data_IF_561574054943
#
_entry.id   IF_561574054943
#
_cell.length_a   1.000
_cell.length_b   1.000
_cell.length_c   1.000
_cell.angle_alpha   90.00
_cell.angle_beta   90.00
_cell.angle_gamma   90.00
#
_symmetry.space_group_name_H-M   'P 1'
#
loop_
_entity.id
_entity.type
_entity.pdbx_description
1 polymer ?
#
# COMPACT_ATOMS: atom_id res chain seq x y z
N UNK A 1 3.90 -5.18 24.81
CA UNK A 1 2.89 -5.82 24.21
C UNK A 1 3.22 -5.90 21.92
N UNK A 2 2.79 -6.99 21.80
CA UNK A 2 3.61 -6.97 20.30
C UNK A 2 2.13 -6.72 19.30
N UNK A 3 2.12 -5.69 18.82
CA UNK A 3 0.78 -5.75 18.17
C UNK A 3 0.31 -6.53 16.80
N UNK A 4 -1.14 -6.53 16.81
CA UNK A 4 -1.29 -7.83 16.20
C UNK A 4 -2.41 -7.12 14.91
N UNK A 5 -1.54 -6.67 13.82
CA UNK A 5 -2.03 -6.18 13.01
C UNK A 5 -2.99 -7.22 12.35
N UNK A 6 -3.45 -8.51 12.26
CA UNK A 6 -4.43 -9.06 11.82
C UNK A 6 -5.98 -8.37 12.48
N UNK A 7 -6.12 -8.05 13.22
CA UNK A 7 -6.70 -8.08 14.28
C UNK A 7 -7.75 -6.88 13.94
N UNK A 8 -7.05 -6.21 13.43
CA UNK A 8 -7.10 -4.29 13.40
C UNK A 8 -8.36 -4.35 11.40
N UNK A 9 -9.07 -3.37 11.81
CA UNK A 9 -9.93 -3.22 10.57
C UNK A 9 -9.52 -1.97 9.41
N UNK A 10 -9.61 -2.13 8.64
CA UNK A 10 -9.03 -1.27 7.17
C UNK A 10 -8.70 0.28 7.36
N UNK A 11 -9.88 0.90 8.33
CA UNK A 11 -9.86 1.91 8.51
C UNK A 11 -8.22 2.29 9.59
N UNK A 12 -8.04 1.41 10.54
CA UNK A 12 -7.61 1.53 11.74
C UNK A 12 -6.23 1.30 11.36
N UNK A 13 -6.11 0.07 10.40
CA UNK A 13 -4.80 0.50 9.42
C UNK A 13 -4.23 1.63 9.00
N UNK A 14 -4.87 2.21 8.40
CA UNK A 14 -4.72 3.45 7.57
C UNK A 14 -4.66 4.56 8.97
N UNK A 15 -5.27 5.07 9.95
CA UNK A 15 -5.38 5.87 10.63
C UNK A 15 -3.64 5.23 11.28
N UNK A 16 -3.48 4.17 11.63
CA UNK A 16 -2.14 3.90 12.00
C UNK A 16 -0.94 4.39 11.47
N UNK A 17 -1.43 4.32 10.01
CA UNK A 17 0.25 4.44 9.20
C UNK A 17 0.30 6.19 9.06
N UNK A 18 -1.01 7.05 8.96
CA UNK A 18 -1.02 8.24 8.96
C UNK A 18 -0.54 8.90 10.32
N UNK A 19 -0.90 7.66 11.57
CA UNK A 19 -0.47 8.68 12.33
C UNK A 19 1.30 8.15 13.10
N UNK A 20 1.68 7.91 12.02
CA UNK A 20 2.98 7.10 12.71
C UNK A 20 4.07 7.64 11.58
N UNK A 21 5.25 7.98 11.84
CA UNK A 21 6.60 8.80 11.00
C UNK A 21 7.42 7.57 10.65
N UNK A 22 7.19 6.61 10.23
CA UNK A 22 7.89 5.01 10.00
C UNK A 22 6.70 3.99 9.48
N UNK A 23 7.84 3.30 8.50
CA UNK A 23 7.88 2.47 7.64
C UNK A 23 7.23 1.41 8.18
N UNK A 24 5.88 0.82 8.25
CA UNK A 24 6.07 0.03 9.04
C UNK A 24 5.35 -1.44 8.25
N UNK A 25 6.36 -1.70 7.75
CA UNK A 25 6.25 -3.50 7.32
C UNK A 25 5.25 -4.54 7.68
N UNK A 26 5.33 -4.51 8.84
CA UNK A 26 3.75 -5.19 9.09
C UNK A 26 2.78 -4.49 8.95
N UNK A 27 2.29 -3.39 9.02
CA UNK A 27 1.22 -3.33 8.52
C UNK A 27 0.94 -3.16 6.57
N UNK A 28 1.88 -3.52 5.63
CA UNK A 28 2.43 -3.38 4.66
C UNK A 28 2.46 -4.99 4.50
N UNK A 29 2.81 -5.96 5.23
CA UNK A 29 2.59 -7.42 5.17
C UNK A 29 1.13 -8.12 5.19
N UNK A 30 0.05 -7.28 5.95
CA UNK A 30 -0.67 -7.45 6.57
C UNK A 30 -1.78 -7.00 5.33
N UNK A 31 -1.86 -5.83 4.80
CA UNK A 31 -2.21 -5.11 3.70
C UNK A 31 -2.17 -6.12 2.58
N UNK A 32 -0.97 -6.41 2.04
CA UNK A 32 -0.66 -6.85 0.99
C UNK A 32 -1.34 -8.61 0.98
N UNK A 33 -1.38 -9.24 2.43
CA UNK A 33 -2.14 -10.52 2.33
C UNK A 33 -3.78 -10.20 2.15
N UNK A 34 -4.23 -9.04 2.55
CA UNK A 34 -5.73 -9.09 2.05
C UNK A 34 -6.44 -8.67 0.84
N UNK A 35 -5.71 -7.77 0.62
CA UNK A 35 -5.54 -7.32 -1.13
C UNK A 35 -4.69 -7.53 -1.91
N UNK A 36 -4.19 -8.66 -1.78
CA UNK A 36 -3.01 -8.59 -2.79
C UNK A 36 -2.06 -7.57 -3.55
N UNK A 37 -2.04 -6.22 -3.14
CA UNK A 37 -1.46 -4.59 -3.43
C UNK A 37 -1.13 -4.04 -2.40
N UNK A 38 -0.22 -3.62 -2.33
CA UNK A 38 0.79 -2.93 -2.41
C UNK A 38 -0.01 -1.67 -0.92
N UNK A 39 0.48 -1.62 0.42
CA UNK A 39 -0.31 -0.33 0.65
C UNK A 39 -0.13 0.82 0.57
N UNK A 40 -0.86 1.86 0.14
CA UNK A 40 -2.41 2.13 0.91
C UNK A 40 -3.69 1.02 -0.17
N UNK A 41 -2.91 0.55 -1.36
CA UNK A 41 -3.97 0.62 -2.56
C UNK A 41 -4.66 -0.47 -2.32
N UNK A 42 -5.97 -0.68 -2.79
CA UNK A 42 -7.07 -2.05 -2.83
C UNK A 42 -7.73 -1.20 -4.62
N UNK A 43 -8.64 -3.14 -4.55
CA UNK A 43 -9.89 -2.61 -5.35
C UNK A 43 -11.15 -2.05 -5.08
N UNK A 44 -11.62 -1.13 -5.46
CA UNK A 44 -13.19 -1.04 -5.68
C UNK A 44 -13.96 -1.84 -6.33
N UNK A 45 -15.15 -2.23 -5.45
CA UNK A 45 -16.22 -2.83 -6.30
C UNK A 45 -16.30 -3.18 -8.31
N UNK A 46 -15.72 -2.39 -8.34
CA UNK A 46 -15.87 -2.33 -9.83
C UNK A 46 -14.38 -2.41 -10.74
N UNK A 47 -13.40 -2.62 -9.62
CA UNK A 47 -11.75 -3.37 -10.58
C UNK A 47 -10.82 -2.04 -10.57
N UNK A 48 -11.34 -1.03 -9.88
CA UNK A 48 -10.69 0.56 -10.04
C UNK A 48 -9.65 0.30 -8.94
N UNK A 49 -8.24 0.55 -9.03
CA UNK A 49 -7.49 1.23 -7.94
C UNK A 49 -7.99 2.36 -7.32
N UNK A 50 -7.73 1.96 -5.53
CA UNK A 50 -8.10 3.18 -4.71
C UNK A 50 -7.66 3.18 -4.05
N UNK A 51 -7.08 4.41 -3.99
CA UNK A 51 -6.17 4.45 -2.34
C UNK A 51 -6.87 5.29 -1.35
N UNK A 52 -6.55 4.32 -0.29
CA UNK A 52 -7.70 4.22 0.90
C UNK A 52 -6.62 5.24 1.96
N UNK A 53 -5.95 6.07 1.60
CA UNK A 53 -5.35 7.07 2.42
C UNK A 53 -5.92 8.33 1.69
N UNK A 54 -5.86 8.84 0.70
CA UNK A 54 -6.48 9.63 0.41
C UNK A 54 -8.09 9.42 -0.58
N UNK A 55 -8.64 8.69 -0.27
CA UNK A 55 -9.81 8.46 -0.81
C UNK A 55 -10.33 8.50 -2.13
N UNK A 56 -9.43 8.06 -2.73
CA UNK A 56 -9.18 8.41 -4.30
C UNK A 56 -9.20 7.53 -5.06
N UNK A 57 -9.76 7.28 -6.26
CA UNK A 57 -9.88 6.45 -7.38
C UNK A 57 -8.97 7.10 -8.47
N UNK A 58 -7.65 5.96 -8.61
CA UNK A 58 -6.47 6.51 -9.74
C UNK A 58 -6.83 5.63 -10.85
N UNK A 59 -6.70 6.43 -11.98
CA UNK A 59 -7.03 6.77 -13.29
C UNK A 59 -5.71 5.53 -13.94
N UNK A 60 -5.82 4.89 -14.75
CA UNK A 60 -4.94 4.04 -15.40
C UNK A 60 -3.77 4.82 -15.93
N UNK A 61 -3.85 5.81 -16.14
CA UNK A 61 -2.56 7.06 -16.36
C UNK A 61 -2.11 7.11 -15.50
N UNK A 62 -2.36 7.51 -13.71
CA UNK A 62 -1.81 7.19 -12.50
C UNK A 62 -1.06 5.99 -12.42
N UNK A 63 -1.73 4.87 -12.58
CA UNK A 63 -1.61 3.53 -12.64
C UNK A 63 -0.18 3.18 -13.13
N UNK A 64 0.05 3.63 -14.25
CA UNK A 64 1.01 3.13 -14.95
C UNK A 64 2.16 3.74 -14.58
N UNK A 65 1.92 5.53 -14.36
CA UNK A 65 3.35 5.94 -13.48
C UNK A 65 3.57 5.39 -12.14
N UNK A 66 2.82 4.65 -11.13
CA UNK A 66 3.37 4.29 -10.57
C UNK A 66 4.28 2.47 -10.38
N UNK A 67 3.23 1.72 -11.42
CA UNK A 67 4.07 0.59 -11.81
C UNK A 67 5.55 1.14 -12.45
N UNK A 68 5.50 2.09 -13.45
CA UNK A 68 7.42 2.52 -13.66
C UNK A 68 8.17 2.93 -13.10
N UNK A 69 7.72 3.65 -11.76
CA UNK A 69 8.39 4.04 -10.48
C UNK A 69 8.79 3.30 -9.49
N UNK A 70 7.87 2.12 -9.23
CA UNK A 70 8.17 0.50 -8.48
C UNK A 70 9.11 -0.20 -9.50
N UNK A 71 9.12 -0.12 -10.48
CA UNK A 71 10.11 -0.97 -11.32
C UNK A 71 11.62 -0.43 -11.60
N UNK A 72 11.64 1.29 -11.50
CA UNK A 72 12.79 2.32 -11.32
C UNK A 72 13.02 1.77 -9.96
N UNK A 73 12.69 1.96 -8.95
CA UNK A 73 13.48 1.47 -7.78
C UNK A 73 13.83 -0.22 -7.24
N UNK A 74 12.99 -1.01 -7.91
CA UNK A 74 13.59 -2.42 -7.50
C UNK A 74 14.80 -2.32 -8.71
N UNK A 75 14.75 -1.73 -10.13
CA UNK A 75 16.25 -1.86 -10.83
C UNK A 75 17.58 -1.44 -10.57
N UNK A 76 17.44 0.07 -9.35
CA UNK A 76 18.33 0.84 -8.70
C UNK A 76 18.76 0.17 -7.44
N UNK A 77 17.55 -1.12 -7.02
CA UNK A 77 17.99 -1.43 -5.58
C UNK A 77 18.94 -2.96 -6.13
N UNK A 78 18.88 -3.11 -7.47
CA UNK A 78 19.74 -4.13 -7.53
C UNK A 78 21.06 -3.92 -8.13
N UNK A 79 20.89 -2.45 -8.71
CA UNK A 79 22.70 -2.44 -8.98
C UNK A 79 23.32 -2.07 -7.92
N UNK A 80 22.86 -1.53 -6.66
CA UNK A 80 23.51 -1.67 -5.69
C UNK A 80 24.32 -2.37 -4.87
N UNK A 81 23.49 -3.85 -5.45
CA UNK A 81 23.73 -5.17 -4.63
C UNK A 81 24.50 -6.21 -5.16
#
# INVERSE_FOLDING_TARGET
MKVVYRNFAEHQLVMLYGRGTLDNTEIKKEWFKRYSMNFPYKTDITGKVFNCITQQTLGDSECDKLILEQAKALRERRATR
#
